data_IF_320251755964
#
_entry.id   IF_320251755964
#
_cell.length_a   1.000
_cell.length_b   1.000
_cell.length_c   1.000
_cell.angle_alpha   90.00
_cell.angle_beta   90.00
_cell.angle_gamma   90.00
#
_symmetry.space_group_name_H-M   'P 1'
#
loop_
_entity.id
_entity.type
_entity.pdbx_description
1 polymer ?
#
# COMPACT_ATOMS: atom_id res chain seq x y z
N UNK A 1 3.51 6.87 21.04
CA UNK A 1 2.98 7.41 19.90
C UNK A 1 4.26 8.35 19.60
N UNK A 2 4.56 8.99 20.54
CA UNK A 2 5.79 10.04 20.19
C UNK A 2 6.88 9.58 19.39
N UNK A 3 7.85 8.28 19.80
CA UNK A 3 8.46 7.26 19.01
C UNK A 3 7.99 7.17 17.79
N UNK A 4 6.97 6.90 17.64
CA UNK A 4 6.36 6.33 16.23
C UNK A 4 6.56 7.57 14.94
N UNK A 5 5.98 9.19 15.40
CA UNK A 5 6.45 9.86 15.20
C UNK A 5 8.11 10.42 15.18
N UNK A 6 8.76 10.14 15.69
CA UNK A 6 9.98 10.54 15.27
C UNK A 6 10.87 9.79 14.60
N UNK A 7 10.43 8.29 14.38
CA UNK A 7 10.96 7.51 13.70
C UNK A 7 10.66 8.08 12.39
N UNK A 8 9.52 8.17 11.78
CA UNK A 8 8.98 8.85 10.67
C UNK A 8 9.50 10.09 10.25
N UNK A 9 9.71 10.51 10.68
CA UNK A 9 10.26 11.68 10.76
C UNK A 9 11.78 11.68 10.53
N UNK A 10 12.56 11.46 11.44
CA UNK A 10 13.81 10.72 11.10
C UNK A 10 13.85 9.94 9.47
N UNK A 11 13.17 9.00 9.56
CA UNK A 11 12.94 8.54 8.20
C UNK A 11 12.90 9.29 6.88
N UNK A 12 11.61 10.23 6.95
CA UNK A 12 11.91 11.18 5.63
C UNK A 12 13.25 11.68 5.94
N UNK A 13 13.48 12.30 7.07
CA UNK A 13 14.93 12.86 6.82
C UNK A 13 16.25 12.28 6.09
N UNK A 14 16.56 10.65 6.60
CA UNK A 14 17.19 10.39 6.13
C UNK A 14 17.38 10.11 4.69
N UNK A 15 15.69 9.65 3.95
CA UNK A 15 15.19 9.50 2.70
C UNK A 15 15.70 11.00 1.69
N UNK A 16 15.39 12.10 2.05
CA UNK A 16 15.64 13.65 1.69
C UNK A 16 17.58 13.52 1.57
N UNK A 17 18.07 13.01 2.79
CA UNK A 17 20.17 13.51 2.49
C UNK A 17 20.47 12.16 1.73
N UNK A 18 19.69 10.87 1.67
CA UNK A 18 20.14 9.89 0.57
C UNK A 18 19.59 10.20 -0.66
N UNK A 19 18.62 10.62 -1.09
CA UNK A 19 18.03 11.38 -2.19
C UNK A 19 19.42 11.56 -3.17
N UNK A 20 20.09 12.47 -2.85
CA UNK A 20 20.98 12.62 -3.90
C UNK A 20 22.14 11.99 -4.36
N UNK A 21 22.22 10.50 -3.31
CA UNK A 21 22.96 9.15 -3.87
C UNK A 21 22.09 8.43 -4.45
N UNK A 22 22.79 8.16 -5.69
CA UNK A 22 22.06 7.76 -6.86
C UNK A 22 22.51 6.23 -6.18
N UNK A 23 21.39 5.08 -5.45
CA UNK A 23 22.02 4.34 -4.89
C UNK A 23 21.27 2.59 -5.83
N UNK A 24 21.77 2.83 -6.79
CA UNK A 24 21.29 2.05 -8.14
C UNK A 24 21.45 0.61 -7.24
N UNK A 25 21.94 0.33 -6.24
CA UNK A 25 21.62 -0.96 -6.02
C UNK A 25 20.65 -1.43 -4.70
N UNK A 26 19.78 -0.16 -4.41
CA UNK A 26 18.59 -0.20 -3.78
C UNK A 26 17.38 -0.81 -4.20
N UNK A 27 16.59 -0.44 -5.89
CA UNK A 27 16.09 -1.07 -6.47
C UNK A 27 16.06 -2.52 -6.20
N UNK A 28 17.31 -2.66 -6.49
CA UNK A 28 17.69 -4.35 -6.92
C UNK A 28 17.56 -5.11 -5.26
N UNK A 29 18.00 -4.46 -4.68
CA UNK A 29 18.12 -5.48 -3.08
C UNK A 29 16.01 -5.50 -2.89
N UNK A 30 15.30 -4.36 -2.91
CA UNK A 30 13.99 -4.10 -2.62
C UNK A 30 13.87 -5.21 -3.67
N UNK A 31 13.69 -5.49 -5.16
CA UNK A 31 13.09 -6.00 -5.90
C UNK A 31 13.02 -7.89 -5.39
N UNK A 32 14.64 -8.21 -4.99
CA UNK A 32 14.94 -8.98 -4.39
C UNK A 32 14.09 -9.67 -3.35
N UNK A 33 14.21 -8.72 -2.49
CA UNK A 33 13.21 -8.52 -0.50
C UNK A 33 11.86 -9.32 -1.18
N UNK A 34 11.47 -8.33 -2.16
CA UNK A 34 9.90 -8.95 -2.02
C UNK A 34 9.38 -10.43 -2.67
N UNK A 35 11.10 -10.42 -3.84
CA UNK A 35 10.98 -12.19 -4.41
C UNK A 35 10.61 -13.14 -3.11
N UNK A 36 11.39 -12.79 -2.31
CA UNK A 36 11.84 -13.55 -1.45
C UNK A 36 10.51 -13.79 0.00
N UNK A 37 9.77 -12.43 -0.17
CA UNK A 37 8.65 -12.39 1.20
C UNK A 37 7.14 -12.65 0.27
N UNK A 38 7.42 -13.03 -1.08
CA UNK A 38 6.47 -13.33 -1.82
C UNK A 38 6.22 -14.75 -2.31
N UNK A 39 7.29 -15.01 -2.23
CA UNK A 39 7.84 -16.61 -2.34
C UNK A 39 7.63 -17.32 -1.10
N UNK A 40 8.01 -16.92 0.35
CA UNK A 40 7.75 -17.17 2.07
C UNK A 40 6.20 -17.21 2.24
N UNK A 41 5.64 -16.10 2.17
CA UNK A 41 4.43 -15.68 1.62
C UNK A 41 3.35 -16.82 0.64
N UNK A 42 4.02 -17.54 0.06
CA UNK A 42 3.30 -18.43 -1.04
C UNK A 42 3.38 -19.81 -0.46
N UNK A 43 4.85 -20.15 0.47
CA UNK A 43 4.71 -21.46 1.59
C UNK A 43 3.80 -21.32 2.59
N UNK A 44 3.61 -20.10 3.38
CA UNK A 44 3.07 -20.23 4.47
C UNK A 44 1.30 -19.88 4.17
N UNK A 45 0.72 -19.41 2.99
CA UNK A 45 -0.74 -19.63 2.77
C UNK A 45 -0.80 -21.00 2.23
N UNK A 46 0.28 -21.94 1.15
CA UNK A 46 -0.09 -22.77 1.13
C UNK A 46 -0.11 -24.17 1.49
N UNK A 47 0.62 -24.01 2.72
CA UNK A 47 0.80 -24.80 3.94
C UNK A 47 -0.44 -25.05 4.95
N UNK A 48 -1.07 -24.09 4.69
CA UNK A 48 -2.59 -23.39 5.53
C UNK A 48 -3.71 -24.26 4.42
N UNK A 49 -4.16 -25.65 5.04
CA UNK A 49 -5.28 -26.01 4.99
C UNK A 49 -6.44 -24.91 5.12
N UNK A 50 -6.90 -24.35 5.89
CA UNK A 50 -7.97 -23.71 6.34
C UNK A 50 -7.58 -22.63 5.21
N UNK A 51 -6.60 -22.12 4.77
CA UNK A 51 -6.66 -20.41 4.04
C UNK A 51 -6.87 -20.91 2.65
N UNK A 52 -6.46 -22.42 1.97
CA UNK A 52 -6.77 -22.67 0.58
C UNK A 52 -8.26 -23.55 0.71
N UNK A 53 -8.75 -23.99 1.44
CA UNK A 53 -10.20 -24.56 1.48
C UNK A 53 -11.18 -23.08 1.62
N UNK A 54 -10.98 -22.02 2.39
CA UNK A 54 -11.57 -20.80 2.00
C UNK A 54 -10.97 -19.83 0.86
N UNK A 55 -10.31 -19.78 0.19
CA UNK A 55 -9.56 -18.88 -0.73
C UNK A 55 -10.44 -17.89 -1.41
N UNK A 56 -11.51 -19.04 -2.06
CA UNK A 56 -12.52 -18.72 -2.72
C UNK A 56 -13.30 -17.70 -2.09
N UNK A 57 -13.45 -18.00 -0.84
CA UNK A 57 -14.81 -16.90 0.37
C UNK A 57 -13.28 -15.76 0.64
N UNK A 58 -12.29 -15.75 0.68
CA UNK A 58 -11.74 -14.54 1.05
C UNK A 58 -11.18 -13.78 -0.31
N UNK A 59 -10.81 -14.88 -1.01
CA UNK A 59 -11.01 -14.02 -3.03
C UNK A 59 -12.25 -13.15 -3.13
N UNK A 60 -13.55 -13.72 -2.67
CA UNK A 60 -14.48 -12.85 -2.82
C UNK A 60 -14.95 -11.60 -2.02
N UNK A 61 -14.26 -11.46 -1.00
CA UNK A 61 -14.24 -10.88 0.40
C UNK A 61 -13.25 -9.45 -0.11
N UNK A 62 -12.15 -9.72 -0.34
CA UNK A 62 -11.12 -8.87 -1.26
C UNK A 62 -11.39 -8.41 -2.35
N UNK A 63 -12.07 -9.17 -3.38
CA UNK A 63 -12.90 -8.50 -4.46
C UNK A 63 -13.83 -7.45 -3.95
N UNK A 64 -14.57 -7.78 -3.23
CA UNK A 64 -15.40 -6.66 -2.55
C UNK A 64 -15.16 -5.46 -2.07
N UNK A 65 -14.35 -5.76 -1.37
CA UNK A 65 -13.09 -4.64 -0.48
C UNK A 65 -12.62 -3.46 -1.79
N UNK A 66 -11.56 -4.37 -2.38
CA UNK A 66 -11.10 -3.62 -3.50
C UNK A 66 -12.04 -2.80 -4.36
N UNK A 67 -13.15 -3.41 -5.08
CA UNK A 67 -14.01 -2.32 -5.62
C UNK A 67 -14.78 -1.56 -4.89
N UNK A 68 -15.32 -1.70 -3.93
CA UNK A 68 -15.65 -0.41 -2.36
C UNK A 68 -15.01 0.08 -2.65
N UNK A 69 -13.53 0.02 -2.05
CA UNK A 69 -12.58 0.67 -1.71
C UNK A 69 -12.52 2.02 -2.80
N UNK A 70 -12.16 1.34 -4.14
CA UNK A 70 -11.93 2.31 -5.18
C UNK A 70 -13.19 2.74 -5.96
N UNK A 71 -14.14 2.12 -5.99
CA UNK A 71 -15.59 2.76 -6.12
C UNK A 71 -15.82 4.37 -5.04
N UNK A 72 -15.77 3.95 -4.12
CA UNK A 72 -16.04 5.18 -2.54
C UNK A 72 -14.96 6.42 -2.75
N UNK A 73 -13.59 5.95 -3.24
CA UNK A 73 -12.62 6.75 -3.20
C UNK A 73 -13.04 7.73 -4.50
N UNK A 74 -13.22 7.15 -5.43
CA UNK A 74 -13.47 7.71 -7.03
C UNK A 74 -14.33 8.77 -6.43
N UNK A 75 -15.55 8.70 -5.83
CA UNK A 75 -16.86 9.21 -5.80
C UNK A 75 -16.40 10.62 -4.65
N UNK A 76 -15.76 9.93 -3.52
CA UNK A 76 -15.48 11.26 -2.81
C UNK A 76 -14.31 12.12 -3.56
N UNK A 77 -13.52 11.59 -3.92
CA UNK A 77 -12.78 12.36 -4.79
C UNK A 77 -13.49 13.27 -6.02
N UNK A 78 -14.51 12.98 -6.95
CA UNK A 78 -15.63 13.32 -7.54
C UNK A 78 -16.24 14.57 -6.76
N UNK A 79 -16.46 14.35 -5.22
CA UNK A 79 -17.65 15.26 -4.93
C UNK A 79 -16.60 16.02 -4.41
N UNK A 80 -15.38 15.72 -3.97
CA UNK A 80 -14.39 17.00 -3.93
C UNK A 80 -14.38 18.22 -4.80
N UNK A 81 -13.68 17.48 -5.94
CA UNK A 81 -13.34 18.21 -6.89
C UNK A 81 -14.99 19.03 -7.50
N UNK A 82 -16.11 18.61 -7.23
CA UNK A 82 -17.72 19.36 -7.70
C UNK A 82 -17.93 20.37 -6.02
N UNK A 83 -16.65 19.88 -4.92
CA UNK A 83 -17.64 21.13 -4.17
C UNK A 83 -15.97 22.36 -3.92
N UNK A 84 -14.97 22.09 -4.39
CA UNK A 84 -14.28 23.07 -4.57
C UNK A 84 -13.85 23.59 -6.29
N UNK A 85 -14.76 23.36 -7.34
CA UNK A 85 -15.26 23.89 -8.69
C UNK A 85 -16.38 25.45 -8.24
N UNK A 86 -17.43 24.70 -7.29
CA UNK A 86 -18.53 25.70 -6.43
C UNK A 86 -18.01 26.42 -5.61
N UNK A 87 -16.45 26.37 -5.08
CA UNK A 87 -15.74 27.31 -4.06
C UNK A 87 -15.00 28.36 -4.88
N UNK A 88 -14.53 28.25 -5.86
CA UNK A 88 -14.40 29.18 -7.16
C UNK A 88 -14.76 29.93 -7.42
N UNK A 89 -16.53 29.83 -7.76
CA UNK A 89 -17.37 30.81 -7.89
C UNK A 89 -17.88 31.99 -6.96
N UNK A 90 -16.90 32.58 -5.68
CA UNK A 90 -17.01 33.62 -5.31
C UNK A 90 -15.58 34.68 -5.42
#
# INVERSE_FOLDING_TARGET
>A
MFTVILVMLSGMLLGRLLRNRRMAFLPRVVMFLIWVLLFLLGVEVGANPEIIRNLKSLGVEAFVLAVAGTLGSAVLAWALWRYAERSGER
#
